data_IF_667236884562
#
_entry.id   IF_667236884562
#
_cell.length_a   1.000
_cell.length_b   1.000
_cell.length_c   1.000
_cell.angle_alpha   90.00
_cell.angle_beta   90.00
_cell.angle_gamma   90.00
#
_symmetry.space_group_name_H-M   'P 1'
#
loop_
_entity.id
_entity.type
_entity.pdbx_description
1 polymer ?
#
# COMPACT_ATOMS: atom_id res chain seq x y z
N UNK A 1 1.66 40.19 35.72
CA UNK A 1 1.08 39.05 34.95
C UNK A 1 2.07 37.88 35.13
N UNK A 2 1.27 37.04 35.22
CA UNK A 2 2.12 35.31 36.14
C UNK A 2 1.87 34.40 34.86
N UNK A 3 2.86 33.95 33.52
CA UNK A 3 2.31 33.18 32.66
C UNK A 3 2.71 31.75 33.87
N UNK A 4 1.50 30.94 33.60
CA UNK A 4 2.08 29.59 34.20
C UNK A 4 2.29 29.03 32.92
N UNK A 5 3.27 28.44 32.98
CA UNK A 5 3.81 27.34 32.01
C UNK A 5 3.41 25.99 32.42
N UNK A 6 1.87 25.67 31.23
CA UNK A 6 1.69 24.86 31.78
C UNK A 6 2.45 23.44 31.26
N UNK A 7 3.21 22.43 31.91
CA UNK A 7 4.05 21.95 31.62
C UNK A 7 3.57 20.37 30.87
N UNK A 8 3.83 20.24 29.82
CA UNK A 8 2.94 18.95 29.05
C UNK A 8 3.61 17.69 29.36
N UNK A 9 2.67 16.70 30.17
CA UNK A 9 2.89 15.28 30.70
C UNK A 9 3.42 14.84 29.02
N UNK A 10 4.62 13.69 29.55
CA UNK A 10 5.39 12.83 29.14
C UNK A 10 4.55 12.04 28.17
N UNK A 11 3.06 11.55 28.59
CA UNK A 11 2.01 10.74 28.01
C UNK A 11 1.58 11.23 26.60
N UNK A 12 1.30 12.74 27.01
CA UNK A 12 1.07 13.24 25.76
C UNK A 12 1.89 13.38 24.45
N UNK A 13 3.45 12.84 24.91
CA UNK A 13 3.96 12.55 23.50
C UNK A 13 4.33 11.08 23.03
N UNK A 14 4.11 10.52 24.02
CA UNK A 14 4.48 8.69 24.16
C UNK A 14 2.81 8.68 23.29
N UNK A 15 1.65 9.06 23.26
CA UNK A 15 0.04 8.89 22.68
C UNK A 15 0.28 8.71 21.53
N UNK A 16 -0.15 7.64 21.21
CA UNK A 16 -0.14 6.91 19.83
C UNK A 16 -1.15 7.65 18.97
N UNK A 17 -1.24 8.09 17.89
CA UNK A 17 -2.23 9.23 17.10
C UNK A 17 -3.50 8.08 16.89
N UNK A 18 -4.23 8.00 17.03
CA UNK A 18 -5.39 7.33 17.16
C UNK A 18 -6.13 7.46 15.41
N UNK A 19 -5.87 8.27 14.90
CA UNK A 19 -5.88 8.34 13.16
C UNK A 19 -4.54 8.90 12.94
N UNK A 20 -3.78 8.01 12.14
CA UNK A 20 -2.96 8.19 11.13
C UNK A 20 -2.72 8.55 9.76
N UNK A 21 -3.78 8.34 9.14
CA UNK A 21 -3.48 8.65 7.67
C UNK A 21 -5.23 8.52 7.40
N UNK A 22 -5.53 10.01 6.71
CA UNK A 22 -7.05 10.43 5.96
C UNK A 22 -6.67 10.72 4.39
N UNK A 23 -7.79 9.89 3.48
CA UNK A 23 -7.35 10.34 2.23
C UNK A 23 -8.93 10.61 1.79
N UNK A 24 -9.11 11.24 0.65
CA UNK A 24 -10.42 11.61 -0.03
C UNK A 24 -10.33 10.54 -1.21
N UNK A 25 -11.74 9.92 -1.45
CA UNK A 25 -11.84 9.09 -2.74
C UNK A 25 -12.12 10.57 -4.07
N UNK A 26 -11.40 9.94 -5.34
CA UNK A 26 -11.49 11.13 -6.07
C UNK A 26 -12.28 12.09 -6.42
N UNK A 27 -13.92 11.55 -6.55
CA UNK A 27 -14.87 12.40 -6.51
C UNK A 27 -15.75 13.34 -4.99
N UNK A 28 -14.53 12.84 -4.18
CA UNK A 28 -14.88 13.84 -2.83
C UNK A 28 -15.78 13.16 -2.41
N UNK A 29 -16.55 12.48 -2.11
CA UNK A 29 -17.57 11.81 -1.67
C UNK A 29 -17.50 10.87 -0.28
N UNK A 30 -16.07 10.18 -0.41
CA UNK A 30 -15.97 9.19 0.62
C UNK A 30 -14.59 9.77 0.95
N UNK A 31 -14.20 9.12 2.31
CA UNK A 31 -13.17 9.48 3.40
C UNK A 31 -12.52 7.97 3.57
N UNK A 32 -11.66 7.46 3.33
CA UNK A 32 -10.75 6.57 3.79
C UNK A 32 -9.67 7.03 4.67
N UNK A 33 -10.09 6.30 6.63
CA UNK A 33 -9.08 6.63 7.30
C UNK A 33 -8.63 5.91 7.87
N UNK A 34 -7.09 5.76 7.97
CA UNK A 34 -6.13 4.13 8.75
C UNK A 34 -5.96 4.37 10.25
N UNK A 35 -7.00 3.97 11.30
CA UNK A 35 -7.32 4.19 12.49
C UNK A 35 -6.61 3.02 13.60
N UNK A 36 -6.49 2.95 14.64
CA UNK A 36 -5.86 2.22 15.83
C UNK A 36 -7.46 1.67 16.60
N UNK A 37 -7.70 0.43 16.53
CA UNK A 37 -9.08 0.01 16.68
C UNK A 37 -8.58 -1.33 18.00
N UNK A 38 -8.62 -1.77 19.15
CA UNK A 38 -8.12 -2.45 19.89
C UNK A 38 -6.53 -2.68 19.67
N UNK A 39 -6.11 -1.93 19.37
CA UNK A 39 -4.56 -1.89 18.90
C UNK A 39 -4.13 -2.33 17.91
N UNK A 40 -4.93 -2.70 16.68
CA UNK A 40 -4.98 -2.98 15.71
C UNK A 40 -5.06 -1.85 14.33
N UNK A 41 -4.52 -1.70 13.31
CA UNK A 41 -4.26 -0.80 12.34
C UNK A 41 -6.11 -1.08 11.71
N UNK A 42 -6.61 -0.64 11.06
CA UNK A 42 -8.10 -0.96 10.44
C UNK A 42 -8.27 0.55 9.54
N UNK A 43 -8.67 0.01 8.34
CA UNK A 43 -9.44 1.33 8.07
C UNK A 43 -11.09 1.22 7.44
N UNK A 44 -11.74 2.64 7.82
CA UNK A 44 -12.38 3.01 8.25
C UNK A 44 -12.95 3.97 6.99
N UNK A 45 -14.14 3.65 6.12
CA UNK A 45 -14.85 4.29 5.41
C UNK A 45 -16.35 5.57 5.30
N UNK A 46 -16.43 6.04 5.01
CA UNK A 46 -17.11 7.84 5.70
C UNK A 46 -17.67 7.95 4.54
N UNK A 47 -19.22 8.14 4.26
CA UNK A 47 -19.76 9.17 3.56
C UNK A 47 -19.26 10.82 4.00
N UNK A 48 -18.19 11.66 2.80
CA UNK A 48 -17.93 12.95 3.42
C UNK A 48 -19.30 13.69 3.61
N UNK A 49 -20.25 13.67 3.25
CA UNK A 49 -21.64 14.43 3.78
C UNK A 49 -22.40 14.10 4.85
N UNK A 50 -22.97 12.88 4.98
CA UNK A 50 -23.64 12.21 6.13
C UNK A 50 -22.58 12.26 7.22
N UNK A 51 -21.20 11.75 7.18
CA UNK A 51 -19.97 11.45 8.23
C UNK A 51 -20.38 9.87 8.63
N UNK A 52 -21.73 9.18 8.10
CA UNK A 52 -21.87 8.07 8.66
C UNK A 52 -20.47 6.97 7.74
N UNK A 53 -20.42 6.20 8.72
CA UNK A 53 -19.39 5.00 8.38
C UNK A 53 -19.62 4.06 7.45
N UNK A 54 -19.24 3.68 6.36
CA UNK A 54 -20.19 2.82 5.41
C UNK A 54 -19.24 1.14 5.70
N UNK A 55 -18.10 1.08 5.65
CA UNK A 55 -17.46 0.22 6.38
C UNK A 55 -16.49 -0.19 7.08
N UNK A 56 -15.54 -0.98 7.35
CA UNK A 56 -14.29 -0.97 8.27
C UNK A 56 -13.72 -2.12 7.54
N UNK A 57 -12.18 -1.84 7.17
CA UNK A 57 -11.56 -2.84 6.93
C UNK A 57 -10.52 -3.46 8.12
N UNK A 58 -11.00 -4.63 8.46
CA UNK A 58 -10.35 -5.52 9.76
C UNK A 58 -9.75 -6.67 9.33
N UNK A 59 -8.38 -6.44 9.17
CA UNK A 59 -7.90 -7.65 8.50
C UNK A 59 -7.82 -8.90 9.74
N UNK A 60 -7.47 -10.05 9.07
CA UNK A 60 -7.52 -11.13 10.20
C UNK A 60 -6.16 -11.58 10.63
N UNK A 61 -6.78 -11.79 12.02
CA UNK A 61 -4.89 -12.55 12.86
C UNK A 61 -4.32 -11.95 13.17
N UNK A 62 -2.60 -11.98 12.16
CA UNK A 62 -2.02 -10.77 13.23
C UNK A 62 -1.87 -9.98 11.91
N UNK A 63 -2.39 -10.12 10.75
CA UNK A 63 -2.64 -8.87 9.79
C UNK A 63 -3.13 -7.51 10.42
N UNK A 64 -2.56 -6.39 9.73
CA UNK A 64 -3.33 -4.97 10.12
C UNK A 64 -3.28 -4.37 8.62
N UNK A 65 -4.04 -3.31 8.54
CA UNK A 65 -3.90 -2.34 7.63
C UNK A 65 -2.34 -1.63 7.74
N UNK A 66 -1.66 -1.79 6.70
CA UNK A 66 -0.68 -0.89 6.36
C UNK A 66 -1.11 0.45 5.39
N UNK A 67 0.04 0.94 4.44
CA UNK A 67 -0.69 1.91 2.98
C UNK A 67 -1.84 1.01 2.68
N UNK A 68 -2.26 2.94 2.22
CA UNK A 68 -3.43 2.76 1.44
C UNK A 68 -3.66 3.90 0.13
N UNK A 69 -4.11 3.54 -0.97
CA UNK A 69 -4.59 4.59 -2.06
C UNK A 69 -5.88 3.98 -2.86
N UNK A 70 -6.90 5.43 -2.83
CA UNK A 70 -7.70 5.39 -3.60
C UNK A 70 -7.25 5.03 -4.96
N UNK A 71 -7.87 4.04 -5.41
CA UNK A 71 -7.32 3.80 -7.25
C UNK A 71 -8.66 4.46 -8.35
N UNK A 72 -9.96 4.31 -7.51
CA UNK A 72 -11.25 5.69 -8.46
C UNK A 72 -11.99 5.55 -7.53
N UNK A 73 -12.93 5.98 -8.02
CA UNK A 73 -14.32 6.43 -6.94
C UNK A 73 -14.80 5.20 -5.53
N UNK A 74 -14.53 3.92 -5.95
CA UNK A 74 -14.83 3.02 -5.36
C UNK A 74 -14.33 2.35 -4.16
N UNK A 75 -13.04 2.38 -5.07
CA UNK A 75 -11.98 1.18 -4.73
C UNK A 75 -10.69 1.62 -4.01
N UNK A 76 -10.25 0.83 -3.06
CA UNK A 76 -8.91 1.48 -2.35
C UNK A 76 -8.13 -0.04 -2.74
N UNK A 77 -6.70 0.31 -2.80
CA UNK A 77 -6.03 -0.84 -2.68
C UNK A 77 -5.12 -0.52 -0.98
N UNK A 78 -4.81 -2.06 -0.44
CA UNK A 78 -4.13 -1.82 0.85
C UNK A 78 -3.06 -2.69 0.68
N UNK A 79 -1.82 -1.90 0.89
CA UNK A 79 -0.90 -2.91 1.65
C UNK A 79 -0.84 -3.28 3.29
N UNK A 80 -0.56 -4.89 3.00
CA UNK A 80 -1.13 -5.38 4.48
C UNK A 80 0.51 -5.36 5.09
N UNK A 81 0.07 -5.42 6.59
CA UNK A 81 1.27 -5.28 7.51
C UNK A 81 0.89 -6.42 8.26
N UNK A 82 2.16 -7.23 8.75
CA UNK A 82 2.02 -7.91 10.13
C UNK A 82 2.91 -7.87 11.20
N UNK A 83 2.30 -8.60 12.28
CA UNK A 83 2.89 -8.63 13.34
C UNK A 83 3.62 -9.53 13.41
N UNK A 84 5.16 -9.32 14.23
CA UNK A 84 6.22 -10.30 14.75
C UNK A 84 6.05 -10.67 15.86
N UNK A 85 5.91 -11.92 16.27
CA UNK A 85 5.69 -12.40 17.44
C UNK A 85 4.56 -11.88 18.26
N UNK A 86 5.26 -11.31 19.71
CA UNK A 86 4.42 -10.61 20.84
C UNK A 86 5.26 -9.04 21.07
N UNK A 87 5.66 -8.57 20.08
CA UNK A 87 6.64 -7.29 19.89
C UNK A 87 5.20 -6.33 18.75
N UNK A 88 4.96 -5.26 19.15
CA UNK A 88 3.87 -4.11 18.69
C UNK A 88 4.55 -3.72 17.63
N UNK A 89 5.55 -4.16 17.20
CA UNK A 89 5.62 -3.98 15.71
C UNK A 89 5.54 -4.65 14.87
N UNK A 90 5.20 -4.17 13.68
CA UNK A 90 4.70 -4.61 12.92
C UNK A 90 5.50 -3.94 11.75
N UNK A 91 5.68 -5.28 10.27
CA UNK A 91 6.58 -5.28 9.31
C UNK A 91 5.49 -5.61 7.84
N UNK A 92 6.09 -4.75 7.17
CA UNK A 92 5.17 -4.71 5.35
C UNK A 92 5.29 -6.25 5.09
N UNK A 93 4.03 -6.68 4.95
CA UNK A 93 4.25 -7.73 4.13
C UNK A 93 4.56 -8.00 2.52
N UNK A 94 4.82 -7.44 1.88
CA UNK A 94 4.78 -6.81 0.44
C UNK A 94 3.29 -7.64 -0.57
N UNK A 95 2.32 -8.08 0.47
CA UNK A 95 1.10 -7.91 -0.06
C UNK A 95 0.13 -7.00 -0.05
N UNK A 96 -0.64 -7.42 -1.66
CA UNK A 96 -1.69 -6.02 -1.62
C UNK A 96 -3.20 -6.78 -1.85
N UNK A 97 -3.79 -6.15 -1.04
CA UNK A 97 -5.12 -6.33 -0.65
C UNK A 97 -5.87 -5.09 -1.10
N UNK A 98 -7.76 -5.14 -2.43
CA UNK A 98 -8.39 -4.12 -2.81
C UNK A 98 -9.84 -4.47 -1.62
N UNK A 99 -10.24 -3.74 -2.04
CA UNK A 99 -11.77 -3.93 -1.16
C UNK A 99 -12.60 -2.35 -1.97
N UNK A 100 -13.85 -2.01 -2.06
CA UNK A 100 -14.83 -1.21 -2.15
C UNK A 100 -14.81 -0.69 -0.99
N UNK A 101 -15.21 0.93 -0.94
CA UNK A 101 -15.57 1.53 0.30
C UNK A 101 -16.92 1.09 1.20
N UNK A 102 -17.57 0.33 0.40
CA UNK A 102 -18.67 -0.34 0.70
C UNK A 102 -18.50 -1.47 1.18
N UNK A 103 -17.15 -2.51 1.23
CA UNK A 103 -16.84 -3.85 1.70
C UNK A 103 -17.09 -4.69 0.67
N UNK A 104 -17.39 -4.42 -0.38
CA UNK A 104 -17.80 -5.27 -1.65
C UNK A 104 -16.64 -5.64 -2.13
N UNK A 105 -16.31 -7.04 -3.52
CA UNK A 105 -14.96 -7.22 -3.55
C UNK A 105 -14.04 -7.24 -3.00
N UNK A 106 -13.87 -8.17 -1.88
CA UNK A 106 -12.94 -8.02 -1.40
C UNK A 106 -11.90 -9.14 -1.85
N UNK A 107 -10.74 -8.79 -2.10
CA UNK A 107 -9.36 -9.51 -3.00
C UNK A 107 -8.13 -9.23 -2.62
N UNK A 108 -7.81 -10.16 -2.50
CA UNK A 108 -5.98 -10.49 -2.38
C UNK A 108 -5.66 -10.18 -3.72
N UNK A 109 -4.80 -8.70 -4.19
CA UNK A 109 -4.69 -8.63 -5.85
C UNK A 109 -3.20 -9.24 -5.97
N UNK A 110 -2.36 -9.45 -4.85
CA UNK A 110 -1.12 -10.12 -5.09
C UNK A 110 -0.42 -10.31 -3.75
N UNK A 111 0.66 -11.24 -3.49
CA UNK A 111 1.08 -11.53 -2.86
C UNK A 111 -0.03 -13.04 -1.48
N UNK A 112 -0.73 -13.66 -2.41
CA UNK A 112 -1.92 -14.47 -1.68
C UNK A 112 -1.24 -15.63 -0.68
N UNK A 113 -1.77 -15.85 0.59
CA UNK A 113 -1.28 -16.73 1.07
C UNK A 113 -1.39 -17.83 0.44
N UNK A 114 -2.70 -18.27 -0.21
CA UNK A 114 -2.97 -19.58 -0.64
C UNK A 114 -4.00 -19.25 -2.05
N UNK A 115 -4.18 -20.32 -2.59
CA UNK A 115 -4.85 -20.68 -3.79
C UNK A 115 -6.50 -19.91 -3.59
N UNK A 116 -6.92 -20.61 -1.94
CA UNK A 116 -8.30 -19.89 -1.86
C UNK A 116 -8.37 -17.98 -1.75
N UNK A 117 -7.32 -18.15 -0.82
CA UNK A 117 -7.28 -16.69 -0.58
C UNK A 117 -7.57 -15.36 -2.01
N UNK A 118 -6.92 -15.90 -3.21
CA UNK A 118 -6.65 -15.24 -4.11
C UNK A 118 -8.13 -15.01 -5.63
N UNK A 119 -8.72 -16.09 -5.08
CA UNK A 119 -9.75 -16.27 -6.14
C UNK A 119 -9.25 -16.33 -7.89
N UNK A 120 -7.81 -16.22 -7.50
CA UNK A 120 -6.82 -16.29 -8.77
C UNK A 120 -6.46 -17.64 -9.41
N UNK A 121 -7.55 -18.16 -9.98
CA UNK A 121 -7.51 -19.36 -10.98
C UNK A 121 -6.38 -19.46 -12.05
N UNK A 122 -5.26 -19.68 -11.55
CA UNK A 122 -4.07 -20.43 -12.35
C UNK A 122 -3.60 -19.05 -12.75
N UNK A 123 -3.35 -17.59 -12.27
CA UNK A 123 -2.61 -16.61 -12.99
C UNK A 123 -1.14 -17.10 -12.63
N UNK A 124 0.11 -17.34 -13.40
CA UNK A 124 0.96 -17.20 -13.40
C UNK A 124 1.74 -16.01 -12.54
N UNK A 125 2.36 -15.66 -11.06
CA UNK A 125 2.56 -14.59 -10.86
C UNK A 125 3.91 -14.15 -11.98
N UNK A 126 3.72 -13.22 -12.34
CA UNK A 126 5.21 -12.60 -13.47
C UNK A 126 6.44 -12.36 -11.90
N UNK A 127 6.13 -12.10 -10.50
CA UNK A 127 6.84 -11.49 -9.86
C UNK A 127 6.38 -11.95 -8.58
N UNK A 128 7.62 -12.18 -7.70
CA UNK A 128 7.40 -12.54 -6.21
C UNK A 128 8.33 -11.42 -5.75
N UNK A 129 7.62 -11.07 -4.39
CA UNK A 129 8.48 -10.21 -3.96
C UNK A 129 7.62 -8.77 -3.02
N UNK A 130 8.12 -7.89 -2.69
CA UNK A 130 7.40 -6.67 -1.56
C UNK A 130 6.84 -6.05 -3.08
N UNK A 131 5.44 -5.97 -3.40
CA UNK A 131 4.70 -5.18 -4.27
C UNK A 131 4.73 -3.68 -3.18
N UNK A 132 4.76 -2.44 -3.89
CA UNK A 132 4.22 -1.14 -3.64
C UNK A 132 3.69 -0.33 -4.85
N UNK A 133 2.92 -0.03 -4.58
CA UNK A 133 1.84 1.11 -5.46
C UNK A 133 2.81 2.21 -5.68
N UNK A 134 2.80 2.77 -6.98
CA UNK A 134 3.50 4.16 -7.28
C UNK A 134 2.58 4.64 -7.51
N UNK A 135 1.53 4.51 -8.20
CA UNK A 135 0.93 5.64 -9.09
C UNK A 135 -1.13 5.01 -9.51
N UNK A 136 -1.79 5.35 -9.19
CA UNK A 136 -2.91 4.90 -10.38
C UNK A 136 -2.80 5.39 -11.90
N UNK A 137 -3.96 4.98 -12.70
CA UNK A 137 -3.82 5.16 -13.81
C UNK A 137 -5.07 6.58 -13.62
N UNK A 138 -5.34 7.44 -14.35
CA UNK A 138 -6.63 8.35 -14.22
C UNK A 138 -7.70 7.99 -15.57
N UNK A 139 -6.88 7.41 -16.41
CA UNK A 139 -7.56 7.24 -18.09
C UNK A 139 -8.02 5.28 -17.32
N UNK A 140 -7.39 4.38 -16.98
CA UNK A 140 -7.76 3.37 -16.37
C UNK A 140 -8.00 3.26 -14.97
N UNK A 141 -9.31 2.84 -14.68
CA UNK A 141 -9.32 3.18 -12.96
C UNK A 141 -9.36 1.63 -12.46
N UNK A 142 -9.24 0.54 -13.46
CA UNK A 142 -8.86 -0.44 -12.97
C UNK A 142 -7.36 -0.94 -12.53
N UNK A 143 -6.63 -0.24 -13.11
CA UNK A 143 -5.29 -0.53 -12.73
C UNK A 143 -4.44 -0.01 -12.02
N UNK A 144 -3.41 -0.03 -11.22
CA UNK A 144 -2.29 0.71 -10.41
C UNK A 144 -0.90 0.17 -11.16
N UNK A 145 0.17 0.95 -11.12
CA UNK A 145 1.35 1.49 -11.58
C UNK A 145 1.75 0.68 -10.06
N UNK A 146 2.98 -0.93 -10.19
CA UNK A 146 3.16 -1.32 -8.79
C UNK A 146 4.91 -1.62 -8.85
N UNK A 147 5.73 -1.41 -8.21
CA UNK A 147 7.28 -1.73 -8.00
C UNK A 147 6.94 -3.05 -7.38
N UNK A 148 7.75 -4.10 -7.77
CA UNK A 148 7.73 -5.05 -6.84
C UNK A 148 9.14 -5.73 -6.94
N UNK A 149 9.60 -5.08 -5.64
CA UNK A 149 10.64 -5.59 -4.89
C UNK A 149 10.82 -6.70 -4.80
N UNK A 150 12.48 -7.70 -5.49
CA UNK A 150 12.28 -9.29 -5.06
C UNK A 150 12.39 -9.32 -3.72
N UNK A 151 12.22 -10.69 -2.91
CA UNK A 151 12.76 -11.07 -1.79
C UNK A 151 14.56 -10.39 -1.88
N UNK A 152 15.05 -10.55 -1.23
CA UNK A 152 16.17 -10.15 -0.56
C UNK A 152 16.53 -12.11 -0.55
N UNK A 153 17.57 -11.91 -1.08
CA UNK A 153 18.36 -13.42 -0.62
C UNK A 153 19.23 -13.34 0.51
N UNK A 154 19.34 -13.96 1.33
CA UNK A 154 20.36 -14.12 2.75
C UNK A 154 21.57 -13.48 1.64
N UNK A 155 21.92 -13.45 0.75
CA UNK A 155 23.80 -12.51 0.36
C UNK A 155 23.15 -11.25 -0.10
N UNK A 156 23.97 -10.54 0.88
CA UNK A 156 23.78 -8.74 0.62
C UNK A 156 24.18 -7.99 -0.47
N UNK A 157 24.37 -9.13 -1.54
CA UNK A 157 25.20 -8.63 -2.74
C UNK A 157 23.79 -8.61 -3.96
N UNK A 158 22.67 -9.29 -3.60
CA UNK A 158 21.73 -8.96 -4.63
C UNK A 158 20.81 -7.71 -4.74
N UNK A 159 21.76 -7.18 -5.84
CA UNK A 159 21.33 -6.24 -6.57
C UNK A 159 20.05 -6.45 -7.74
N UNK A 160 19.23 -7.46 -7.24
CA UNK A 160 18.09 -7.24 -8.16
C UNK A 160 17.48 -5.98 -8.65
N UNK A 161 16.80 -5.73 -9.62
CA UNK A 161 16.34 -4.91 -9.60
C UNK A 161 14.35 -4.98 -9.58
N UNK A 162 14.08 -3.82 -9.41
CA UNK A 162 12.38 -4.37 -9.20
C UNK A 162 11.83 -4.11 -10.51
N UNK A 163 10.23 -5.28 -10.81
CA UNK A 163 9.49 -5.48 -11.66
C UNK A 163 8.75 -4.28 -11.77
N UNK A 164 8.63 -3.40 -12.43
CA UNK A 164 7.33 -2.53 -12.36
C UNK A 164 6.57 -2.94 -13.45
N UNK A 165 5.40 -3.29 -12.63
CA UNK A 165 4.06 -4.07 -13.24
C UNK A 165 2.94 -2.77 -13.64
N UNK A 166 1.72 -2.89 -14.42
CA UNK A 166 0.19 -2.76 -14.31
C UNK A 166 -0.69 -3.90 -13.59
N UNK A 167 -0.82 -3.48 -12.65
CA UNK A 167 -1.73 -4.38 -12.17
C UNK A 167 -3.31 -4.56 -11.96
N UNK A 168 -4.15 -5.03 -12.17
CA UNK A 168 -5.31 -4.66 -12.20
C UNK A 168 -6.25 -5.24 -10.71
N UNK A 169 -6.52 -3.98 -10.09
CA UNK A 169 -6.92 -4.31 -8.70
C UNK A 169 -8.53 -4.94 -8.59
N UNK A 170 -9.03 -5.48 -9.60
CA UNK A 170 -10.11 -6.21 -9.27
C UNK A 170 -10.33 -7.47 -9.50
N UNK A 171 -8.91 -8.38 -10.41
CA UNK A 171 -8.65 -9.56 -11.39
C UNK A 171 -7.36 -9.80 -10.85
N UNK A 172 -6.48 -8.84 -10.13
CA UNK A 172 -5.44 -9.37 -9.80
C UNK A 172 -4.21 -9.68 -11.05
N UNK A 173 -4.74 -9.22 -11.99
CA UNK A 173 -3.78 -9.69 -13.01
C UNK A 173 -2.74 -8.81 -13.52
N UNK A 174 -1.53 -9.37 -14.25
CA UNK A 174 -0.15 -8.05 -14.04
C UNK A 174 0.20 -8.17 -15.23
N UNK A 175 0.35 -7.13 -15.97
CA UNK A 175 1.62 -7.10 -16.73
C UNK A 175 2.59 -6.01 -16.80
N UNK A 176 4.12 -6.96 -17.13
CA UNK A 176 5.48 -6.34 -16.88
C UNK A 176 5.18 -5.14 -17.86
N UNK A 177 5.94 -3.89 -17.56
CA UNK A 177 6.37 -3.05 -18.37
C UNK A 177 7.25 -2.64 -18.55
N UNK A 178 8.40 -2.47 -17.24
CA UNK A 178 9.45 -2.65 -17.42
C UNK A 178 10.58 -3.54 -15.73
N UNK A 179 11.95 -3.35 -16.25
CA UNK A 179 12.65 -3.41 -15.00
C UNK A 179 13.31 -2.52 -14.81
N UNK A 180 12.93 -1.75 -13.45
CA UNK A 180 14.38 -0.79 -12.71
C UNK A 180 15.67 -0.43 -13.22
N UNK A 181 16.25 0.27 -13.20
CA UNK A 181 17.74 0.45 -13.67
C UNK A 181 18.41 -0.72 -12.59
N UNK A 182 18.07 -0.29 -11.66
CA UNK A 182 18.63 -0.82 -10.18
C UNK A 182 18.25 -1.65 -9.45
N UNK A 183 18.72 -1.54 -8.01
CA UNK A 183 18.16 -2.17 -6.35
C UNK A 183 17.55 -0.45 -6.41
N UNK A 184 16.58 -0.63 -5.52
CA UNK A 184 15.76 0.23 -4.67
C UNK A 184 15.53 1.54 -5.66
N UNK A 185 15.02 1.04 -7.10
CA UNK A 185 14.54 2.17 -8.19
C UNK A 185 13.29 2.23 -8.16
N UNK A 186 12.89 3.44 -8.41
CA UNK A 186 11.59 3.83 -8.64
C UNK A 186 11.59 4.73 -10.03
N UNK A 187 10.03 5.03 -10.28
CA UNK A 187 10.11 5.52 -11.81
C UNK A 187 9.01 7.07 -11.33
N UNK A 188 9.44 7.85 -12.38
CA UNK A 188 8.74 9.14 -12.30
C UNK A 188 7.50 9.15 -13.67
N UNK A 189 6.52 9.21 -13.39
CA UNK A 189 5.39 9.76 -14.22
C UNK A 189 5.48 10.95 -14.70
N UNK A 190 4.89 11.79 -15.59
CA UNK A 190 4.59 12.56 -15.97
C UNK A 190 3.01 12.57 -16.06
N UNK A 191 2.50 13.73 -16.13
CA UNK A 191 1.03 14.07 -16.36
C UNK A 191 -0.48 13.36 -17.18
N UNK A 192 0.65 12.81 -18.08
CA UNK A 192 -0.36 11.40 -19.20
C UNK A 192 0.50 10.05 -18.31
N UNK A 193 0.76 10.01 -17.34
CA UNK A 193 1.01 8.81 -16.87
C UNK A 193 1.97 7.65 -17.66
N UNK A 194 3.19 8.20 -18.61
CA UNK A 194 3.75 7.63 -19.19
C UNK A 194 5.37 7.98 -18.12
N UNK A 195 5.72 6.63 -17.96
CA UNK A 195 6.97 6.45 -17.59
C UNK A 195 7.86 7.61 -18.27
N UNK A 196 8.59 8.62 -18.01
CA UNK A 196 9.45 9.42 -18.09
C UNK A 196 11.33 9.46 -17.66
N UNK A 197 11.06 9.07 -16.31
CA UNK A 197 12.32 8.50 -15.79
C UNK A 197 12.59 7.21 -15.28
N UNK A 198 13.29 7.12 -14.73
CA UNK A 198 13.76 5.22 -13.99
C UNK A 198 15.11 5.45 -13.58
N UNK A 199 15.08 5.20 -12.04
CA UNK A 199 16.10 5.05 -11.40
C UNK A 199 16.20 4.22 -10.35
N UNK A 200 17.83 4.04 -10.25
CA UNK A 200 18.10 2.63 -9.16
C UNK A 200 19.95 3.00 -8.75
N UNK A 201 20.08 2.00 -7.77
CA UNK A 201 21.66 2.30 -7.33
C UNK A 201 21.82 0.57 -8.22
N UNK A 202 22.78 1.05 -8.91
CA UNK A 202 23.84 -0.13 -9.96
C UNK A 202 25.13 -0.89 -9.24
N UNK A 203 25.12 0.23 -7.87
CA UNK A 203 27.22 -0.25 -7.09
C UNK A 203 26.44 0.16 -5.91
N UNK A 204 27.60 0.39 -5.01
CA UNK A 204 28.26 0.49 -3.83
C UNK A 204 27.37 1.73 -3.45
N UNK A 205 28.18 2.74 -4.53
CA UNK A 205 27.92 4.16 -4.33
C UNK A 205 27.42 5.06 -5.99
N UNK A 206 26.94 4.34 -6.81
CA UNK A 206 26.28 4.67 -7.86
C UNK A 206 24.98 4.68 -7.94
N UNK A 207 24.53 5.28 -8.15
CA UNK A 207 22.74 5.93 -8.24
C UNK A 207 22.80 6.09 -10.51
N UNK A 208 21.91 5.57 -11.20
CA UNK A 208 21.67 6.04 -12.43
C UNK A 208 20.31 6.28 -12.59
N UNK A 209 19.98 7.44 -13.78
CA UNK A 209 18.65 7.62 -13.99
C UNK A 209 18.94 7.83 -15.64
N UNK A 210 17.25 7.36 -15.65
CA UNK A 210 17.40 6.64 -17.50
C UNK A 210 16.10 7.48 -17.68
#
# INVERSE_FOLDING_TARGET
>A
MSFQASAVKIEDFTRALENETARISPDGKHIAIRTVQEGKKVLVFLNTKSKEVTYIVNMSGKESVGSFQWVNNERVVIGVDSRFGALDNTYYTGRLFAVNYDGRKPKAIFGAKSKADSGISKSKSISSGHAFVISRFKEDEKKVLVAIAPWRSASHQDLRAADIIKLDVYTGHQRKVMKSPGRGGGVLLDHDEEIRFAGGVTGYDSSKLF
#
